data_IF_337813555674
#
_entry.id   IF_337813555674
#
_cell.length_a   1.000
_cell.length_b   1.000
_cell.length_c   1.000
_cell.angle_alpha   90.00
_cell.angle_beta   90.00
_cell.angle_gamma   90.00
#
_symmetry.space_group_name_H-M   'P 1'
#
loop_
_entity.id
_entity.type
_entity.pdbx_description
1 polymer ?
#
# COMPACT_ATOMS: atom_id res chain seq x y z
N UNK A 1 9.34 -2.15 -26.77
CA UNK A 1 10.24 -2.01 -25.94
C UNK A 1 10.75 -0.79 -25.45
N UNK A 2 11.01 -0.05 -26.47
CA UNK A 2 11.21 1.57 -25.85
C UNK A 2 10.45 2.47 -24.65
N UNK A 3 9.22 1.85 -25.23
CA UNK A 3 8.09 2.45 -24.41
C UNK A 3 8.05 2.17 -22.73
N UNK A 4 8.16 0.86 -22.49
CA UNK A 4 8.54 0.27 -20.88
C UNK A 4 10.07 0.61 -19.74
N UNK A 5 10.64 0.85 -21.27
CA UNK A 5 12.26 0.99 -20.63
C UNK A 5 12.22 2.42 -20.03
N UNK A 6 11.61 3.48 -21.07
CA UNK A 6 11.50 5.21 -20.45
C UNK A 6 10.15 5.13 -19.45
N UNK A 7 9.24 4.53 -19.62
CA UNK A 7 8.89 4.64 -18.31
C UNK A 7 9.20 4.30 -17.07
N UNK A 8 10.41 3.45 -17.17
CA UNK A 8 10.64 2.36 -15.77
C UNK A 8 11.84 3.71 -14.85
N UNK A 9 12.44 4.43 -16.00
CA UNK A 9 13.31 5.39 -16.00
C UNK A 9 13.38 6.70 -15.64
N UNK A 10 11.91 7.22 -16.36
CA UNK A 10 10.93 7.97 -15.53
C UNK A 10 10.48 7.76 -14.25
N UNK A 11 10.30 6.80 -13.89
CA UNK A 11 9.81 6.43 -12.56
C UNK A 11 10.92 6.70 -11.64
N UNK A 12 11.78 5.93 -11.85
CA UNK A 12 13.46 6.47 -11.17
C UNK A 12 13.51 7.46 -11.00
N UNK A 13 13.97 8.51 -11.82
CA UNK A 13 14.05 9.82 -11.95
C UNK A 13 13.51 10.64 -11.15
N UNK A 14 11.99 10.47 -11.11
CA UNK A 14 11.05 10.80 -9.74
C UNK A 14 10.97 10.40 -8.53
N UNK A 15 11.50 9.37 -8.20
CA UNK A 15 11.97 8.90 -7.49
C UNK A 15 13.16 9.57 -6.40
N UNK A 16 13.65 9.51 -7.13
CA UNK A 16 15.46 10.08 -7.25
C UNK A 16 15.43 11.99 -7.16
N UNK A 17 14.23 12.58 -7.57
CA UNK A 17 13.95 14.16 -7.35
C UNK A 17 13.17 14.19 -5.85
N UNK A 18 12.08 13.65 -5.80
CA UNK A 18 11.63 13.50 -4.13
C UNK A 18 12.61 13.03 -2.86
N UNK A 19 13.49 12.03 -3.22
CA UNK A 19 14.62 11.77 -1.99
C UNK A 19 14.97 12.88 -2.22
N UNK A 20 15.54 13.76 -3.22
CA UNK A 20 16.87 14.85 -2.82
C UNK A 20 15.72 16.13 -2.77
N UNK A 21 15.01 16.42 -2.65
CA UNK A 21 13.48 17.13 -1.81
C UNK A 21 13.51 17.10 -0.40
N UNK A 22 13.71 15.94 -0.24
CA UNK A 22 13.34 15.59 1.55
C UNK A 22 12.23 15.39 1.80
N UNK A 23 11.26 14.98 0.95
CA UNK A 23 9.91 15.01 1.00
C UNK A 23 9.35 13.35 1.07
N UNK A 24 10.10 12.35 1.43
CA UNK A 24 10.04 11.50 1.09
C UNK A 24 9.57 10.13 2.27
N UNK A 25 8.44 10.04 2.70
CA UNK A 25 7.68 8.90 3.14
C UNK A 25 6.56 8.19 2.21
N UNK A 26 6.53 7.35 0.69
CA UNK A 26 5.81 7.22 0.43
C UNK A 26 6.10 5.63 0.65
N UNK A 27 5.11 5.07 1.39
CA UNK A 27 5.04 3.65 1.61
C UNK A 27 3.68 2.80 0.73
N UNK A 28 4.20 2.18 0.03
CA UNK A 28 3.40 1.33 -0.87
C UNK A 28 3.25 -0.10 -0.53
N UNK A 29 2.49 0.00 0.50
CA UNK A 29 1.42 -1.36 1.31
C UNK A 29 1.12 -2.13 0.33
N UNK A 30 1.70 -3.50 -0.01
CA UNK A 30 1.35 -4.09 -0.94
C UNK A 30 0.82 -5.06 -0.31
N UNK A 31 -0.87 -5.41 -0.31
CA UNK A 31 -0.90 -6.97 -0.24
C UNK A 31 -1.27 -7.48 -0.92
N UNK A 32 -0.37 -8.52 -0.63
CA UNK A 32 -0.88 -10.35 -1.77
C UNK A 32 -2.13 -10.92 -1.00
N UNK A 33 -3.28 -11.20 -1.67
CA UNK A 33 -4.15 -11.49 -0.98
C UNK A 33 -3.88 -13.44 -1.63
N UNK A 34 -3.67 -14.44 -0.76
CA UNK A 34 -3.50 -15.53 -1.00
C UNK A 34 -4.97 -16.52 -0.22
N UNK A 35 -5.38 -16.83 -1.85
CA UNK A 35 -6.41 -17.51 -1.61
C UNK A 35 -6.01 -19.28 -1.35
N UNK A 36 -6.46 -20.40 -0.84
CA UNK A 36 -6.21 -21.57 -0.55
C UNK A 36 -7.33 -22.33 -0.49
N UNK A 37 -7.49 -23.44 -1.16
CA UNK A 37 -9.05 -24.12 -1.37
C UNK A 37 -8.43 -25.82 -2.07
N UNK A 38 -8.96 -26.67 -2.31
CA UNK A 38 -8.89 -28.02 -2.94
C UNK A 38 -10.00 -28.24 -3.95
N UNK A 39 -11.01 -27.30 -3.90
CA UNK A 39 -12.40 -27.69 -4.88
C UNK A 39 -12.52 -27.45 -5.84
N UNK A 40 -13.30 -27.71 -6.59
CA UNK A 40 -13.30 -27.19 -8.37
C UNK A 40 -13.97 -25.74 -7.92
N UNK A 41 -15.19 -25.23 -7.08
CA UNK A 41 -16.15 -24.08 -6.72
C UNK A 41 -14.90 -23.46 -6.28
N UNK A 42 -14.18 -23.56 -5.80
CA UNK A 42 -13.14 -22.51 -5.13
C UNK A 42 -11.82 -22.36 -6.28
N UNK A 43 -11.84 -23.28 -7.31
CA UNK A 43 -11.18 -22.51 -8.03
C UNK A 43 -12.05 -21.55 -9.15
N UNK A 44 -13.03 -21.84 -9.27
CA UNK A 44 -14.25 -21.12 -10.09
C UNK A 44 -14.15 -19.66 -10.07
N UNK A 45 -14.78 -19.37 -8.46
CA UNK A 45 -14.58 -18.55 -7.61
C UNK A 45 -13.23 -17.72 -7.73
N UNK A 46 -11.86 -18.31 -7.57
CA UNK A 46 -10.52 -17.42 -7.75
C UNK A 46 -10.79 -17.34 -9.57
N UNK A 47 -10.82 -17.80 -10.49
CA UNK A 47 -10.65 -17.33 -11.83
C UNK A 47 -11.50 -16.44 -12.06
N UNK A 48 -13.26 -16.49 -11.30
CA UNK A 48 -14.15 -15.15 -11.42
C UNK A 48 -13.23 -13.57 -11.15
N UNK A 49 -12.81 -14.16 -9.94
CA UNK A 49 -11.90 -13.26 -9.33
C UNK A 49 -10.85 -12.32 -9.76
N UNK A 50 -9.95 -13.14 -10.56
CA UNK A 50 -8.85 -12.68 -11.56
C UNK A 50 -9.60 -12.33 -12.81
N UNK A 51 -10.81 -12.80 -13.19
CA UNK A 51 -11.15 -12.05 -14.64
C UNK A 51 -11.98 -10.76 -14.19
N UNK A 52 -12.88 -10.69 -13.05
CA UNK A 52 -13.35 -9.15 -12.45
C UNK A 52 -11.84 -8.33 -12.33
N UNK A 53 -10.86 -8.54 -11.74
CA UNK A 53 -9.75 -7.49 -11.95
C UNK A 53 -9.08 -7.35 -13.58
N UNK A 54 -9.42 -8.06 -14.44
CA UNK A 54 -9.00 -7.80 -15.80
C UNK A 54 -9.64 -7.16 -16.45
N UNK A 55 -11.54 -7.34 -16.09
CA UNK A 55 -12.40 -6.61 -16.78
C UNK A 55 -12.25 -5.01 -15.86
N UNK A 56 -12.34 -5.13 -14.58
CA UNK A 56 -12.17 -4.18 -13.96
C UNK A 56 -10.67 -2.60 -14.66
N UNK A 57 -9.53 -3.41 -14.35
CA UNK A 57 -8.43 -2.42 -14.96
C UNK A 57 -8.77 -2.05 -16.57
N UNK A 58 -9.58 -3.12 -17.20
CA UNK A 58 -9.26 -2.81 -19.21
C UNK A 58 -10.03 -1.64 -18.85
N UNK A 59 -11.45 -1.69 -18.26
CA UNK A 59 -12.66 -0.56 -18.00
C UNK A 59 -11.84 0.49 -17.73
N UNK A 60 -10.87 0.70 -16.79
CA UNK A 60 -10.37 1.74 -16.41
C UNK A 60 -9.49 2.56 -17.69
N UNK A 61 -8.73 1.51 -18.02
CA UNK A 61 -7.97 1.71 -19.05
C UNK A 61 -8.56 2.40 -20.34
N UNK A 62 -10.24 2.37 -20.51
CA UNK A 62 -10.67 2.72 -21.73
C UNK A 62 -11.18 3.86 -21.38
N UNK A 63 -11.49 4.28 -19.96
CA UNK A 63 -11.72 5.67 -19.83
C UNK A 63 -11.12 6.70 -19.58
N UNK A 64 -10.01 6.51 -19.50
CA UNK A 64 -8.77 7.27 -19.37
C UNK A 64 -8.02 7.93 -21.02
N UNK A 65 -8.56 7.57 -22.10
CA UNK A 65 -8.06 7.76 -23.43
C UNK A 65 -8.80 8.55 -23.78
N UNK A 66 -9.81 9.41 -23.26
CA UNK A 66 -11.23 10.09 -23.89
C UNK A 66 -10.75 11.17 -22.64
N UNK A 67 -10.13 11.62 -21.66
CA UNK A 67 -9.46 12.55 -21.44
C UNK A 67 -7.75 13.06 -22.10
N UNK A 68 -8.68 14.20 -23.11
CA UNK A 68 -6.66 14.52 -23.44
C UNK A 68 -5.81 15.35 -23.41
N UNK A 69 -4.78 15.45 -23.31
CA UNK A 69 -3.48 16.27 -22.37
C UNK A 69 -3.60 17.70 -22.77
N UNK A 70 -4.37 18.50 -21.95
CA UNK A 70 -4.43 20.06 -21.65
C UNK A 70 -5.42 20.58 -21.16
N UNK A 71 -5.06 20.46 -19.69
CA UNK A 71 -5.05 21.59 -18.76
C UNK A 71 -4.77 21.96 -17.29
N UNK A 72 -3.14 21.92 -17.41
CA UNK A 72 -2.19 21.90 -15.70
C UNK A 72 -1.26 23.47 -16.46
N UNK A 73 -2.18 24.53 -16.89
CA UNK A 73 -1.37 25.70 -16.67
C UNK A 73 -2.11 26.51 -15.97
N UNK A 74 -1.28 27.37 -14.48
CA UNK A 74 -1.86 28.57 -13.90
C UNK A 74 -2.63 27.72 -12.69
N UNK A 75 -1.83 27.78 -11.21
CA UNK A 75 -2.13 28.51 -10.23
C UNK A 75 -0.77 28.85 -9.37
N UNK A 76 -0.18 29.76 -9.50
CA UNK A 76 0.78 30.24 -8.02
C UNK A 76 0.25 30.59 -7.62
N UNK A 77 0.11 30.28 -6.24
CA UNK A 77 0.87 31.09 -4.86
C UNK A 77 1.13 30.09 -3.99
N UNK A 78 2.42 30.53 -3.63
CA UNK A 78 2.57 29.83 -1.59
C UNK A 78 2.10 29.81 -0.66
N UNK A 79 1.59 29.13 -0.09
CA UNK A 79 1.39 29.26 1.53
C UNK A 79 2.50 29.31 2.30
N UNK A 80 3.15 29.70 3.32
CA UNK A 80 3.34 29.58 4.11
C UNK A 80 3.87 28.27 5.66
N UNK A 81 4.78 28.00 5.22
CA UNK A 81 5.00 27.35 6.83
C UNK A 81 4.74 26.34 6.91
N UNK A 82 4.18 25.74 6.50
CA UNK A 82 2.92 23.66 7.11
C UNK A 82 4.67 23.29 7.88
N UNK A 83 4.18 23.63 9.13
CA UNK A 83 5.52 22.67 10.02
C UNK A 83 5.62 21.18 9.45
N UNK A 84 6.49 20.70 9.06
CA UNK A 84 6.22 19.23 8.85
C UNK A 84 6.26 18.53 9.34
N UNK A 85 4.45 18.26 9.66
CA UNK A 85 4.24 16.94 10.57
C UNK A 85 5.11 16.19 9.62
N UNK A 86 5.57 15.12 10.14
CA UNK A 86 6.18 14.03 9.48
C UNK A 86 5.33 12.69 10.07
N UNK A 87 4.60 12.65 8.68
CA UNK A 87 3.20 11.12 8.71
C UNK A 87 3.59 10.04 9.51
N UNK A 88 3.70 9.94 10.92
CA UNK A 88 4.11 8.55 12.00
C UNK A 88 3.66 7.49 11.13
N UNK A 89 3.95 6.51 10.47
CA UNK A 89 3.87 5.02 10.36
C UNK A 89 4.39 4.01 11.26
N UNK A 90 3.70 2.73 11.21
CA UNK A 90 3.97 2.22 11.72
C UNK A 90 3.19 0.55 11.22
N UNK A 91 3.39 -0.60 11.67
CA UNK A 91 2.59 -1.77 11.56
C UNK A 91 3.14 -3.01 12.07
N UNK A 92 2.57 -4.28 12.46
CA UNK A 92 2.70 -5.44 13.27
C UNK A 92 2.60 -6.20 12.51
N UNK A 93 3.86 -7.26 12.22
CA UNK A 93 3.29 -8.41 11.42
C UNK A 93 3.23 -10.04 12.92
N UNK A 94 2.41 -10.69 12.69
CA UNK A 94 2.49 -12.11 13.93
C UNK A 94 2.70 -12.65 13.04
N UNK A 95 4.16 -13.32 13.31
CA UNK A 95 5.11 -14.88 12.92
C UNK A 95 4.58 -16.04 14.22
N UNK A 96 3.25 -16.78 13.81
CA UNK A 96 2.72 -17.28 14.77
C UNK A 96 2.44 -16.30 15.75
N UNK A 97 2.13 -16.70 17.41
CA UNK A 97 1.77 -16.13 18.67
C UNK A 97 2.57 -14.76 18.93
N UNK A 98 3.88 -14.80 18.38
CA UNK A 98 4.78 -13.74 18.04
C UNK A 98 5.10 -12.34 17.37
N UNK A 99 4.56 -11.09 18.15
CA UNK A 99 4.17 -9.96 17.31
C UNK A 99 5.67 -8.95 17.08
N UNK A 100 6.00 -9.23 16.17
CA UNK A 100 6.83 -8.36 15.45
C UNK A 100 6.65 -6.92 15.05
N UNK A 101 6.86 -5.49 16.03
CA UNK A 101 6.43 -4.17 15.60
C UNK A 101 7.66 -3.73 14.98
N UNK A 102 7.02 -3.09 14.00
CA UNK A 102 7.69 -2.07 12.82
C UNK A 102 7.21 -0.15 13.42
N UNK A 103 8.14 0.29 12.77
CA UNK A 103 7.39 1.81 13.31
C UNK A 103 8.46 3.28 12.84
N UNK A 104 7.76 4.03 11.85
CA UNK A 104 9.12 5.32 11.66
C UNK A 104 9.62 6.12 13.30
N UNK A 105 9.13 5.94 14.11
CA UNK A 105 10.57 6.40 15.21
C UNK A 105 10.14 5.29 16.60
N UNK A 106 10.68 5.25 17.80
CA UNK A 106 10.70 4.36 19.21
C UNK A 106 8.97 3.96 19.39
N UNK A 107 8.62 5.26 19.21
CA UNK A 107 7.29 5.94 20.13
C UNK A 107 6.01 4.58 19.15
N UNK A 108 6.32 5.00 18.27
CA UNK A 108 5.29 4.30 17.26
C UNK A 108 5.57 2.49 17.24
N UNK A 109 7.15 2.72 17.07
CA UNK A 109 7.21 0.92 17.27
C UNK A 109 6.88 0.44 18.13
N UNK A 110 6.60 0.97 19.59
CA UNK A 110 6.46 0.54 21.13
C UNK A 110 5.31 0.89 20.82
N UNK A 111 4.03 1.45 20.23
CA UNK A 111 2.40 1.53 20.19
C UNK A 111 2.36 0.23 19.51
N UNK A 112 2.96 0.12 18.29
CA UNK A 112 2.58 -1.06 17.23
C UNK A 112 2.97 -2.57 18.19
N UNK A 113 3.95 -2.45 19.15
CA UNK A 113 4.30 -3.53 19.82
C UNK A 113 2.74 -4.15 20.50
N UNK A 114 2.58 -2.78 21.48
CA UNK A 114 1.58 -3.25 22.69
C UNK A 114 0.80 -3.61 21.58
N UNK A 115 0.14 -2.76 20.73
CA UNK A 115 -1.08 -3.62 19.99
C UNK A 115 -0.94 -4.73 19.30
N UNK A 116 0.15 -5.48 19.05
CA UNK A 116 0.06 -6.82 18.70
C UNK A 116 0.32 -7.90 19.64
N UNK A 117 0.55 -7.42 20.87
CA UNK A 117 0.46 -8.40 22.31
C UNK A 117 -0.90 -8.38 22.36
N UNK A 118 -1.64 -7.43 22.77
CA UNK A 118 -2.83 -6.94 22.87
C UNK A 118 -3.57 -8.27 22.07
N UNK A 119 -3.49 -8.06 20.88
CA UNK A 119 -3.87 -9.10 20.05
C UNK A 119 -3.50 -10.61 20.03
N UNK A 120 -2.49 -10.62 19.97
CA UNK A 120 -2.08 -11.99 20.42
C UNK A 120 -2.85 -12.58 22.02
N UNK A 121 -2.76 -11.83 22.71
CA UNK A 121 -3.72 -12.27 24.24
C UNK A 121 -5.23 -12.09 24.27
N UNK A 122 -5.69 -11.27 23.15
CA UNK A 122 -7.22 -11.86 22.98
C UNK A 122 -7.64 -12.77 22.10
N UNK A 123 -6.55 -13.28 20.98
CA UNK A 123 -6.60 -14.51 20.25
C UNK A 123 -6.48 -15.81 20.49
N UNK A 124 -5.68 -15.77 22.16
CA UNK A 124 -5.28 -17.18 22.51
C UNK A 124 -5.86 -16.67 23.69
N UNK A 125 -6.85 -15.73 23.85
CA UNK A 125 -7.68 -15.99 25.07
C UNK A 125 -8.92 -16.56 24.61
N UNK A 126 -9.46 -16.12 23.61
CA UNK A 126 -10.74 -16.74 23.09
C UNK A 126 -10.35 -17.77 22.43
N UNK A 127 -9.37 -18.48 21.68
CA UNK A 127 -9.32 -19.76 21.55
C UNK A 127 -8.88 -20.73 23.05
N UNK A 128 -8.32 -20.06 24.13
CA UNK A 128 -8.61 -21.25 24.77
C UNK A 128 -10.12 -21.04 25.61
N UNK A 129 -11.00 -20.32 25.65
CA UNK A 129 -12.50 -19.77 25.85
C UNK A 129 -13.21 -20.72 25.20
N UNK A 130 -12.83 -21.33 23.82
CA UNK A 130 -13.99 -22.06 22.87
C UNK A 130 -13.08 -23.69 23.38
#
# INVERSE_FOLDING_TARGET
MLIPIGVFLGGIALVAATVATGETDVSVVLVFPVFSGSSLLFLLGVLLIVASFITGFAMVGVGQIESGPGQIAQNQAPPESASSRRTEYGGVVLIGPVPIAFGSNKRIALVMLVIGVVTVVLILGLLLAL
#
